data_IF_923129394281
#
_entry.id   IF_923129394281
#
_cell.length_a   1.000
_cell.length_b   1.000
_cell.length_c   1.000
_cell.angle_alpha   90.00
_cell.angle_beta   90.00
_cell.angle_gamma   90.00
#
_symmetry.space_group_name_H-M   'P 1'
#
loop_
_entity.id
_entity.type
_entity.pdbx_description
1 polymer ?
#
# COMPACT_ATOMS: atom_id res chain seq x y z
N UNK A 1 6.73 15.49 -34.57
CA UNK A 1 6.05 14.20 -33.85
C UNK A 1 5.93 13.27 -34.01
N UNK A 2 6.56 12.02 -33.18
CA UNK A 2 6.95 10.92 -33.14
C UNK A 2 6.87 10.39 -32.25
N UNK A 3 5.31 9.63 -31.77
CA UNK A 3 5.07 9.25 -30.81
C UNK A 3 5.52 7.55 -30.42
N UNK A 4 6.82 7.88 -29.59
CA UNK A 4 7.53 6.56 -29.10
C UNK A 4 6.27 5.26 -27.91
N UNK A 5 6.11 4.51 -28.47
CA UNK A 5 5.31 3.18 -28.00
C UNK A 5 6.00 2.69 -27.67
N UNK A 6 6.44 2.51 -26.35
CA UNK A 6 7.47 1.75 -25.64
C UNK A 6 6.97 0.25 -25.86
N UNK A 7 6.95 -0.87 -26.71
CA UNK A 7 6.44 -2.11 -26.67
C UNK A 7 7.39 -2.40 -25.46
N UNK A 8 6.36 -3.11 -24.55
CA UNK A 8 7.55 -3.92 -23.50
C UNK A 8 7.28 -5.53 -24.24
N UNK A 9 8.23 -5.76 -24.91
CA UNK A 9 8.54 -6.94 -25.49
C UNK A 9 8.64 -8.29 -24.31
N UNK A 10 7.69 -8.48 -23.84
CA UNK A 10 7.67 -9.88 -22.95
C UNK A 10 8.25 -10.71 -24.11
N UNK A 11 9.85 -11.16 -23.19
CA UNK A 11 10.56 -12.19 -23.92
C UNK A 11 9.69 -13.40 -23.14
N UNK A 12 8.84 -13.50 -24.14
CA UNK A 12 8.54 -15.37 -24.59
C UNK A 12 10.24 -16.33 -24.57
N UNK A 13 10.45 -16.84 -23.11
CA UNK A 13 11.16 -17.95 -23.25
C UNK A 13 10.65 -18.77 -24.08
N UNK A 14 10.83 -20.03 -24.56
CA UNK A 14 10.74 -20.74 -25.61
C UNK A 14 10.22 -21.52 -24.59
N UNK A 15 8.79 -22.36 -24.36
CA UNK A 15 8.23 -23.12 -23.41
C UNK A 15 9.29 -24.51 -23.77
N UNK A 16 9.78 -25.31 -22.67
CA UNK A 16 10.87 -26.37 -23.15
C UNK A 16 9.65 -27.26 -23.11
N UNK A 17 9.81 -28.73 -23.77
CA UNK A 17 8.54 -29.36 -23.57
C UNK A 17 8.88 -30.44 -22.02
N UNK A 18 7.95 -30.52 -21.62
CA UNK A 18 7.36 -30.87 -20.49
C UNK A 18 8.56 -31.63 -20.00
N UNK A 19 9.43 -32.13 -19.02
CA UNK A 19 9.97 -33.28 -18.58
C UNK A 19 8.86 -33.93 -17.71
N UNK A 20 8.73 -34.86 -18.35
CA UNK A 20 7.72 -36.17 -17.97
C UNK A 20 8.72 -36.25 -16.30
N UNK A 21 8.12 -35.54 -15.36
CA UNK A 21 8.50 -35.78 -13.79
C UNK A 21 8.32 -36.85 -13.31
N UNK A 22 8.87 -38.14 -13.57
CA UNK A 22 9.00 -39.20 -12.97
C UNK A 22 9.47 -39.54 -11.69
N UNK A 23 10.23 -38.23 -10.96
CA UNK A 23 10.60 -38.32 -10.07
C UNK A 23 9.66 -38.59 -8.62
N UNK A 24 9.81 -39.56 -7.66
CA UNK A 24 9.07 -40.00 -6.69
C UNK A 24 8.45 -38.69 -5.83
N UNK A 25 7.37 -38.14 -5.47
CA UNK A 25 6.99 -36.81 -4.58
C UNK A 25 7.86 -37.15 -3.31
N UNK A 26 8.26 -35.83 -2.85
CA UNK A 26 9.05 -35.99 -1.55
C UNK A 26 7.97 -36.44 -0.63
N UNK A 27 8.34 -37.70 0.41
CA UNK A 27 7.42 -37.34 1.18
C UNK A 27 8.06 -37.29 2.63
N UNK A 28 6.98 -36.89 3.42
CA UNK A 28 7.21 -36.07 4.47
C UNK A 28 8.41 -36.71 5.35
N UNK A 29 9.79 -35.74 5.93
CA UNK A 29 11.04 -36.36 5.84
C UNK A 29 11.78 -36.39 5.20
N UNK A 30 11.41 -35.97 3.56
CA UNK A 30 13.02 -36.85 3.04
C UNK A 30 14.09 -35.98 3.32
N UNK A 31 14.11 -34.34 3.38
CA UNK A 31 15.37 -33.72 3.68
C UNK A 31 15.90 -33.83 4.60
N UNK A 32 15.71 -34.32 5.32
CA UNK A 32 16.45 -34.83 6.51
C UNK A 32 17.28 -35.99 6.39
N UNK A 33 17.65 -36.88 5.65
CA UNK A 33 18.47 -37.45 5.15
C UNK A 33 19.70 -37.18 3.97
N UNK A 34 19.89 -35.90 3.32
CA UNK A 34 20.18 -35.07 2.87
C UNK A 34 21.50 -34.30 3.38
N UNK A 35 22.59 -34.45 3.33
CA UNK A 35 23.51 -33.57 3.28
C UNK A 35 23.69 -32.58 3.27
N UNK A 36 23.92 -31.34 4.25
CA UNK A 36 23.20 -30.15 4.05
C UNK A 36 22.50 -29.34 4.23
N UNK A 37 21.31 -30.31 4.00
CA UNK A 37 20.34 -29.54 4.25
C UNK A 37 20.30 -28.27 5.73
N UNK A 38 19.68 -27.34 5.19
CA UNK A 38 19.41 -26.44 6.27
C UNK A 38 18.26 -26.43 7.19
N UNK A 39 18.60 -26.46 8.51
CA UNK A 39 17.86 -26.12 10.04
C UNK A 39 17.33 -24.95 10.15
N UNK A 40 16.38 -24.86 9.96
CA UNK A 40 15.54 -23.31 10.85
C UNK A 40 14.89 -23.71 12.06
N UNK A 41 15.68 -22.92 13.05
CA UNK A 41 15.59 -22.76 14.75
C UNK A 41 14.05 -21.79 14.96
N UNK A 42 14.01 -21.26 14.40
CA UNK A 42 12.81 -20.37 14.36
C UNK A 42 11.60 -19.77 13.72
N UNK A 43 10.73 -19.46 13.13
CA UNK A 43 9.76 -18.82 12.11
C UNK A 43 8.94 -18.07 12.38
N UNK A 44 8.48 -17.17 11.75
CA UNK A 44 7.54 -16.15 12.04
C UNK A 44 6.32 -16.57 10.58
N UNK A 45 5.25 -16.37 11.22
CA UNK A 45 4.10 -16.33 10.38
C UNK A 45 3.13 -15.39 10.23
N UNK A 46 2.89 -14.82 9.12
CA UNK A 46 2.36 -13.25 8.08
C UNK A 46 1.22 -13.90 7.72
N UNK A 47 -0.22 -13.83 7.97
CA UNK A 47 -1.26 -13.71 6.90
C UNK A 47 -1.52 -12.38 6.53
N UNK A 48 -1.57 -12.45 5.14
CA UNK A 48 -1.69 -11.32 4.47
C UNK A 48 -3.72 -11.28 3.77
N UNK A 49 -4.55 -12.75 4.10
CA UNK A 49 -5.73 -12.66 3.88
C UNK A 49 -5.74 -12.58 2.37
N UNK A 50 -6.71 -12.51 1.05
CA UNK A 50 -6.97 -12.09 0.13
C UNK A 50 -5.96 -11.15 -0.37
N UNK A 51 -4.56 -10.74 -0.54
CA UNK A 51 -3.94 -9.77 -0.75
C UNK A 51 -4.31 -9.03 -2.64
N UNK A 52 -4.57 -10.13 -3.33
CA UNK A 52 -4.65 -10.04 -4.56
C UNK A 52 -6.30 -9.40 -4.81
N UNK A 53 -7.16 -9.47 -3.93
CA UNK A 53 -8.29 -9.15 -4.16
C UNK A 53 -9.05 -9.48 -5.31
N UNK A 54 -8.60 -10.67 -5.66
CA UNK A 54 -9.98 -11.39 -6.38
C UNK A 54 -10.08 -12.65 -5.82
N UNK A 55 -10.36 -13.41 -4.52
CA UNK A 55 -10.91 -14.06 -3.70
C UNK A 55 -10.44 -15.66 -4.08
N UNK A 56 -9.01 -15.99 -5.13
CA UNK A 56 -8.50 -16.76 -5.87
C UNK A 56 -7.90 -17.72 -4.28
N UNK A 57 -7.13 -16.59 -3.73
CA UNK A 57 -5.75 -17.53 -2.40
C UNK A 57 -5.54 -16.25 -1.52
N UNK A 58 -5.13 -16.68 -0.54
CA UNK A 58 -4.74 -15.93 0.82
C UNK A 58 -3.11 -16.49 0.41
N UNK A 59 -2.67 -15.11 1.00
CA UNK A 59 -1.40 -14.68 0.88
C UNK A 59 -1.07 -14.99 2.46
N UNK A 60 0.34 -15.67 2.56
CA UNK A 60 0.95 -15.97 3.47
C UNK A 60 2.34 -15.79 3.84
N UNK A 61 3.36 -15.18 4.30
CA UNK A 61 4.93 -14.73 4.31
C UNK A 61 5.40 -15.41 5.70
N UNK A 62 5.81 -16.63 5.46
CA UNK A 62 6.70 -17.58 6.02
C UNK A 62 8.20 -16.97 6.26
N UNK A 63 8.36 -16.35 7.42
CA UNK A 63 10.00 -16.05 7.35
C UNK A 63 10.89 -17.45 8.45
N UNK A 64 11.76 -17.74 8.10
CA UNK A 64 12.80 -19.30 8.53
C UNK A 64 14.07 -18.37 8.54
N UNK A 65 14.59 -18.25 10.29
CA UNK A 65 15.66 -18.23 10.86
C UNK A 65 16.72 -19.09 11.18
N UNK A 66 17.62 -19.62 10.86
CA UNK A 66 18.49 -20.15 11.84
C UNK A 66 18.81 -19.65 13.23
N UNK A 67 19.80 -19.80 14.16
CA UNK A 67 19.66 -19.60 15.65
C UNK A 67 20.21 -18.31 15.19
N UNK A 68 19.97 -17.43 15.36
CA UNK A 68 19.99 -15.95 15.16
C UNK A 68 20.12 -15.05 16.26
N UNK A 69 20.67 -13.37 16.20
CA UNK A 69 20.25 -12.75 17.29
C UNK A 69 19.14 -12.03 16.48
N UNK A 70 17.85 -11.44 16.71
CA UNK A 70 16.98 -10.28 16.48
C UNK A 70 17.57 -9.41 17.06
N UNK A 71 18.03 -8.20 16.70
CA UNK A 71 18.36 -7.23 17.19
C UNK A 71 17.06 -6.36 17.42
N UNK A 72 16.83 -5.24 18.02
CA UNK A 72 15.40 -4.39 18.98
C UNK A 72 14.92 -3.58 17.48
N UNK A 73 15.35 -3.33 16.18
CA UNK A 73 14.26 -3.23 14.88
C UNK A 73 13.43 -4.73 14.47
N UNK A 74 14.13 -5.73 15.10
CA UNK A 74 13.87 -6.30 14.24
C UNK A 74 14.44 -7.21 13.07
N UNK A 75 15.74 -7.30 12.95
CA UNK A 75 16.44 -7.37 11.81
C UNK A 75 17.11 -8.63 12.13
N UNK A 76 17.71 -9.91 11.39
CA UNK A 76 18.48 -11.06 11.59
C UNK A 76 20.13 -10.26 11.47
N UNK A 77 20.58 -10.84 12.74
CA UNK A 77 21.83 -9.85 13.11
C UNK A 77 22.65 -11.93 12.96
N UNK A 78 23.60 -11.68 11.69
CA UNK A 78 24.59 -12.90 11.87
C UNK A 78 25.52 -13.93 12.90
N UNK A 79 25.99 -14.76 12.67
CA UNK A 79 26.28 -15.72 11.33
C UNK A 79 24.85 -16.30 11.19
N UNK A 80 24.16 -16.87 10.27
CA UNK A 80 23.19 -17.57 9.91
C UNK A 80 22.57 -17.19 8.61
N UNK A 81 21.31 -18.18 8.27
CA UNK A 81 20.46 -17.80 7.42
C UNK A 81 19.03 -17.72 7.28
N UNK A 82 18.42 -16.71 6.72
CA UNK A 82 17.19 -16.52 6.39
C UNK A 82 16.24 -16.87 5.30
N UNK A 83 15.11 -17.05 5.64
CA UNK A 83 14.67 -17.78 4.72
C UNK A 83 13.20 -17.28 4.47
N UNK A 84 12.35 -16.11 3.23
CA UNK A 84 11.37 -16.06 3.24
C UNK A 84 10.48 -16.93 1.79
N UNK A 85 9.44 -17.26 2.23
CA UNK A 85 8.58 -17.99 1.38
C UNK A 85 7.34 -17.19 1.59
N UNK A 86 6.60 -16.57 0.27
CA UNK A 86 5.71 -15.94 0.05
C UNK A 86 4.59 -17.18 -0.28
N UNK A 87 3.70 -17.61 -0.23
CA UNK A 87 2.61 -18.72 -0.29
C UNK A 87 1.40 -18.16 -0.62
N UNK A 88 0.59 -18.70 -1.86
CA UNK A 88 -0.71 -18.54 -1.95
C UNK A 88 -1.28 -19.75 -1.53
N UNK A 89 -2.29 -19.46 -0.52
CA UNK A 89 -3.09 -20.55 0.05
C UNK A 89 -4.14 -20.55 -0.37
N UNK A 90 -5.06 -21.66 -0.51
CA UNK A 90 -6.39 -21.50 -1.15
C UNK A 90 -6.95 -20.55 0.01
N UNK A 91 -8.19 -19.57 -0.71
CA UNK A 91 -8.79 -18.62 -0.46
C UNK A 91 -9.56 -19.47 0.26
N UNK A 92 -10.33 -18.80 1.67
CA UNK A 92 -11.30 -19.22 2.39
C UNK A 92 -11.94 -18.19 3.31
N UNK A 93 -12.87 -17.85 2.50
CA UNK A 93 -13.71 -16.88 3.15
C UNK A 93 -14.51 -16.81 5.18
N UNK A 94 -13.70 -15.79 5.60
CA UNK A 94 -13.97 -16.24 7.17
C UNK A 94 -13.34 -17.26 7.93
N UNK A 95 -12.23 -17.84 6.99
CA UNK A 95 -11.20 -18.37 8.36
C UNK A 95 -10.49 -17.76 8.79
N UNK A 96 -10.04 -16.43 8.42
CA UNK A 96 -8.70 -15.71 8.83
C UNK A 96 -7.03 -16.43 9.03
N UNK A 97 -7.04 -15.81 9.96
CA UNK A 97 -5.21 -16.84 9.98
C UNK A 97 -5.03 -18.06 10.78
N UNK A 98 -5.82 -19.01 10.07
CA UNK A 98 -6.28 -20.52 9.91
C UNK A 98 -4.68 -21.51 9.62
N UNK A 99 -3.99 -21.82 10.89
CA UNK A 99 -2.77 -22.80 10.61
C UNK A 99 -2.93 -24.05 9.89
N UNK A 100 -4.14 -24.29 9.92
CA UNK A 100 -4.57 -25.84 9.42
C UNK A 100 -4.38 -25.21 8.07
N UNK A 101 -4.82 -24.30 7.61
CA UNK A 101 -5.14 -23.62 6.17
C UNK A 101 -3.65 -23.90 5.65
N UNK A 102 -2.08 -23.68 6.10
CA UNK A 102 -1.21 -24.09 5.28
C UNK A 102 -0.48 -25.53 5.29
N UNK A 103 -1.22 -26.78 5.57
CA UNK A 103 -0.79 -27.66 5.17
C UNK A 103 -1.28 -27.78 3.98
N UNK A 104 -0.15 -28.34 3.11
CA UNK A 104 -0.13 -29.06 1.97
C UNK A 104 1.16 -29.15 1.43
N UNK A 105 1.05 -28.95 -0.22
CA UNK A 105 2.36 -29.07 -1.44
C UNK A 105 2.32 -27.82 -1.96
N UNK A 106 3.75 -27.14 -2.40
CA UNK A 106 3.73 -25.56 -2.88
C UNK A 106 4.77 -25.62 -4.01
N UNK A 107 4.55 -24.88 -5.01
CA UNK A 107 5.24 -25.24 -6.03
C UNK A 107 5.74 -24.18 -6.72
N UNK A 108 6.37 -23.52 -7.57
CA UNK A 108 6.29 -22.40 -8.33
C UNK A 108 4.92 -21.98 -8.97
N UNK A 109 5.14 -20.87 -9.18
CA UNK A 109 4.40 -20.01 -10.04
C UNK A 109 4.55 -20.32 -11.40
N UNK A 110 3.53 -20.40 -11.94
CA UNK A 110 3.68 -21.30 -13.65
C UNK A 110 3.72 -19.87 -14.44
N UNK A 111 3.88 -18.61 -13.65
CA UNK A 111 3.79 -17.36 -14.65
C UNK A 111 3.42 -15.76 -13.34
N UNK A 112 3.99 -14.80 -13.82
CA UNK A 112 3.73 -13.46 -12.73
C UNK A 112 2.04 -13.45 -12.91
N UNK A 113 1.54 -12.72 -11.93
CA UNK A 113 0.13 -12.50 -11.68
C UNK A 113 -0.82 -14.14 -11.39
N UNK A 114 -0.38 -15.19 -11.49
CA UNK A 114 -0.78 -16.10 -11.40
C UNK A 114 -0.68 -16.84 -9.81
N UNK A 115 -1.55 -16.14 -9.00
CA UNK A 115 -1.58 -16.60 -7.45
C UNK A 115 -2.66 -17.63 -7.07
N UNK A 116 -2.39 -19.03 -8.47
CA UNK A 116 -2.95 -20.56 -8.12
C UNK A 116 -3.01 -20.76 -6.30
N UNK A 117 -3.73 -21.07 -6.00
CA UNK A 117 -3.61 -22.19 -4.60
C UNK A 117 -2.32 -23.19 -4.68
N UNK A 118 -1.66 -23.15 -3.59
CA UNK A 118 -0.40 -24.16 -3.72
C UNK A 118 0.75 -23.82 -4.67
N UNK A 119 0.64 -22.32 -4.57
CA UNK A 119 1.95 -21.96 -4.82
C UNK A 119 2.77 -21.14 -4.41
N UNK A 120 4.06 -21.02 -4.79
CA UNK A 120 4.66 -19.94 -3.85
C UNK A 120 4.80 -18.73 -5.21
N UNK A 121 5.44 -17.61 -4.50
CA UNK A 121 5.54 -16.17 -5.37
C UNK A 121 7.48 -16.42 -5.60
N UNK A 122 7.46 -15.94 -7.08
CA UNK A 122 9.51 -16.28 -7.06
C UNK A 122 9.82 -14.87 -6.39
N UNK A 123 10.83 -14.85 -6.00
CA UNK A 123 11.63 -13.83 -5.54
C UNK A 123 11.86 -12.60 -6.66
N UNK A 124 11.92 -11.55 -6.06
CA UNK A 124 12.07 -10.40 -6.61
C UNK A 124 13.11 -9.18 -5.85
N UNK A 125 13.84 -8.27 -6.97
CA UNK A 125 14.30 -7.21 -6.09
C UNK A 125 13.48 -6.04 -6.12
N UNK A 126 13.06 -5.28 -5.09
CA UNK A 126 12.29 -4.36 -5.04
C UNK A 126 13.30 -3.29 -4.74
N UNK A 127 12.77 -1.71 -5.33
CA UNK A 127 13.77 -0.86 -5.00
C UNK A 127 12.98 0.10 -4.37
N UNK A 128 13.58 0.93 -3.82
CA UNK A 128 12.51 2.17 -2.44
C UNK A 128 13.54 3.10 -3.14
N UNK A 129 13.10 4.48 -3.90
CA UNK A 129 13.65 5.19 -3.99
C UNK A 129 13.22 6.25 -2.77
N UNK A 130 13.91 6.73 -1.89
CA UNK A 130 13.76 8.03 -1.28
C UNK A 130 14.51 9.13 -1.18
N UNK A 131 13.96 10.02 -0.72
CA UNK A 131 15.04 11.64 -1.08
C UNK A 131 16.64 10.93 -0.23
N UNK A 132 17.59 10.92 -1.31
CA UNK A 132 18.73 10.69 -0.63
C UNK A 132 19.30 9.18 -0.90
N UNK A 133 18.22 8.31 -0.69
CA UNK A 133 18.68 6.94 -0.25
C UNK A 133 18.04 6.14 -1.12
N UNK A 134 18.33 5.15 -1.64
CA UNK A 134 17.98 3.55 -2.71
C UNK A 134 18.14 3.08 -2.12
N UNK A 135 17.40 1.96 -1.80
CA UNK A 135 17.35 0.13 -1.14
C UNK A 135 16.61 -0.38 -2.07
N UNK A 136 17.83 -1.13 -1.98
CA UNK A 136 17.30 -2.04 -3.09
C UNK A 136 17.47 -3.70 -2.08
N UNK A 137 15.84 -4.31 -1.94
CA UNK A 137 15.33 -5.39 -0.92
C UNK A 137 14.60 -6.35 -1.82
N UNK A 138 15.00 -8.05 -1.61
CA UNK A 138 14.76 -8.40 -1.62
C UNK A 138 13.16 -9.08 -0.99
N UNK A 139 12.37 -9.54 -1.97
CA UNK A 139 10.98 -9.54 -1.95
C UNK A 139 10.56 -11.37 -2.30
N UNK A 140 8.96 -10.71 -2.17
CA UNK A 140 8.56 -12.68 -2.10
C UNK A 140 9.47 -13.78 -1.75
N UNK A 141 9.99 -14.75 -2.62
CA UNK A 141 10.63 -16.15 -1.94
C UNK A 141 12.21 -15.84 -2.26
N UNK A 142 12.54 -15.54 -1.06
CA UNK A 142 14.60 -15.84 -1.36
C UNK A 142 14.96 -16.01 0.03
N UNK A 143 16.16 -16.97 -0.08
CA UNK A 143 16.82 -16.94 0.69
C UNK A 143 18.27 -16.01 0.53
N UNK A 144 19.00 -15.88 2.19
CA UNK A 144 19.61 -15.20 2.67
C UNK A 144 20.63 -15.94 3.56
N UNK A 145 22.03 -15.49 3.22
CA UNK A 145 23.09 -15.45 4.00
C UNK A 145 23.71 -14.16 4.78
N UNK A 146 23.49 -14.20 5.95
CA UNK A 146 24.00 -13.28 7.27
C UNK A 146 25.55 -13.35 7.64
N UNK A 147 26.45 -12.39 7.23
CA UNK A 147 27.67 -12.62 7.53
C UNK A 147 27.94 -12.60 9.51
N UNK A 148 28.88 -13.08 9.80
CA UNK A 148 28.91 -12.67 11.74
C UNK A 148 29.01 -10.99 11.98
N UNK A 149 28.13 -10.54 12.95
CA UNK A 149 28.16 -9.21 13.37
C UNK A 149 27.88 -8.40 12.08
N UNK A 150 26.81 -8.75 11.15
CA UNK A 150 26.32 -8.27 10.05
C UNK A 150 24.88 -7.69 9.96
N UNK A 151 23.86 -7.01 9.63
CA UNK A 151 22.71 -6.85 8.97
C UNK A 151 22.14 -7.15 8.12
N UNK A 152 23.53 -7.39 6.93
CA UNK A 152 23.92 -7.54 5.89
C UNK A 152 23.56 -8.85 4.93
N UNK A 153 22.19 -8.78 3.84
CA UNK A 153 21.88 -10.22 3.41
C UNK A 153 22.46 -10.36 2.54
N UNK A 154 23.21 -11.44 2.13
CA UNK A 154 23.04 -11.86 0.42
C UNK A 154 22.49 -12.70 -0.29
N UNK A 155 21.45 -12.35 -1.02
CA UNK A 155 20.23 -12.79 -1.02
C UNK A 155 20.51 -13.56 -2.77
N UNK A 156 19.70 -15.10 -2.45
CA UNK A 156 19.28 -15.79 -3.21
C UNK A 156 17.89 -15.90 -3.57
N UNK A 157 17.32 -14.93 -5.05
CA UNK A 157 16.17 -15.04 -5.16
C UNK A 157 15.62 -16.62 -5.67
N UNK A 158 14.89 -16.89 -5.34
CA UNK A 158 14.14 -18.79 -5.52
C UNK A 158 13.02 -18.02 -6.54
N UNK A 159 12.97 -19.18 -7.70
CA UNK A 159 12.11 -19.24 -8.38
C UNK A 159 11.77 -20.78 -8.91
N UNK A 160 12.71 -21.65 -8.49
CA UNK A 160 12.23 -22.80 -8.84
C UNK A 160 12.22 -24.24 -7.31
N UNK A 161 11.46 -24.68 -7.45
CA UNK A 161 11.23 -25.99 -6.65
C UNK A 161 9.68 -26.41 -6.00
N UNK A 162 9.85 -27.52 -4.69
CA UNK A 162 8.81 -27.46 -3.96
C UNK A 162 9.22 -27.69 -2.46
N UNK A 163 8.11 -26.86 -2.21
CA UNK A 163 7.96 -27.47 -0.40
C UNK A 163 6.69 -28.27 0.20
N UNK A 164 6.32 -28.84 1.09
CA UNK A 164 5.57 -29.24 2.11
C UNK A 164 5.07 -28.83 3.26
N UNK A 165 4.14 -28.65 3.88
CA UNK A 165 3.71 -28.15 4.76
C UNK A 165 3.00 -29.28 5.67
N UNK A 166 3.69 -29.82 6.83
CA UNK A 166 2.40 -31.28 7.26
C UNK A 166 2.55 -30.68 8.45
N UNK A 167 0.94 -30.96 9.01
CA UNK A 167 0.91 -31.19 10.67
C UNK A 167 0.83 -32.28 11.10
N UNK A 168 1.92 -32.74 11.92
CA UNK A 168 2.49 -33.47 12.78
C UNK A 168 1.26 -33.26 14.21
N UNK A 169 0.13 -33.02 14.51
CA UNK A 169 -0.38 -33.11 15.63
C UNK A 169 -0.04 -32.65 16.73
N UNK A 170 -1.21 -32.07 17.46
CA UNK A 170 -1.03 -31.37 18.70
C UNK A 170 -0.35 -29.56 18.13
N UNK A 171 -1.24 -28.80 16.92
CA UNK A 171 -1.15 -27.46 16.62
C UNK A 171 0.75 -27.85 15.86
N UNK A 172 1.47 -28.74 16.38
CA UNK A 172 2.68 -28.54 15.65
C UNK A 172 2.79 -29.19 14.13
N UNK A 173 3.79 -28.54 13.49
CA UNK A 173 3.80 -28.71 12.07
C UNK A 173 5.05 -28.86 11.62
N UNK A 174 5.44 -28.99 10.37
CA UNK A 174 6.90 -28.73 9.56
C UNK A 174 6.83 -28.95 8.47
N UNK A 175 7.98 -28.19 7.98
CA UNK A 175 8.28 -27.40 6.56
C UNK A 175 9.44 -28.49 6.12
N UNK A 176 9.32 -28.93 4.94
CA UNK A 176 10.03 -29.49 4.26
C UNK A 176 10.21 -28.97 2.71
N UNK A 177 11.72 -28.87 2.44
CA UNK A 177 11.58 -28.42 0.65
C UNK A 177 13.03 -28.20 0.08
N UNK A 178 13.16 -28.09 -1.17
CA UNK A 178 13.96 -28.50 -1.95
C UNK A 178 13.44 -26.78 -2.73
N UNK A 179 14.66 -26.18 -3.21
CA UNK A 179 14.32 -24.85 -3.54
C UNK A 179 15.71 -24.36 -4.21
N UNK A 180 15.52 -23.54 -5.54
CA UNK A 180 16.54 -23.10 -6.66
C UNK A 180 16.45 -21.91 -7.06
N UNK A 181 17.35 -21.01 -6.93
CA UNK A 181 17.33 -19.61 -6.95
C UNK A 181 18.30 -19.04 -7.80
N UNK A 182 18.14 -17.90 -8.32
CA UNK A 182 19.40 -16.68 -9.37
C UNK A 182 20.81 -17.32 -9.13
N UNK A 183 21.43 -17.56 -8.49
CA UNK A 183 22.64 -18.63 -8.21
C UNK A 183 22.83 -19.79 -8.26
N UNK A 184 21.72 -20.61 -9.12
CA UNK A 184 21.78 -21.67 -9.02
C UNK A 184 21.94 -22.49 -8.29
N UNK A 185 21.96 -22.72 -6.62
CA UNK A 185 22.60 -23.67 -5.61
C UNK A 185 20.70 -24.35 -5.13
N UNK A 186 20.82 -25.06 -5.31
CA UNK A 186 20.00 -26.25 -4.87
C UNK A 186 20.06 -26.42 -3.62
N UNK A 187 18.43 -25.55 -2.63
CA UNK A 187 19.14 -25.70 -0.92
C UNK A 187 17.96 -26.61 -0.81
N UNK A 188 18.63 -27.25 0.22
CA UNK A 188 17.44 -28.45 0.67
C UNK A 188 17.17 -27.28 2.21
N UNK A 189 15.86 -27.62 2.79
CA UNK A 189 15.82 -27.00 3.71
C UNK A 189 14.61 -27.97 4.88
N UNK A 190 14.46 -27.87 6.29
CA UNK A 190 13.34 -28.12 6.96
C UNK A 190 12.72 -26.77 8.08
N UNK A 191 12.17 -27.22 8.74
CA UNK A 191 11.67 -26.56 10.15
C UNK A 191 10.82 -27.64 10.55
N UNK A 192 10.29 -27.21 12.15
CA UNK A 192 9.20 -27.75 12.85
C UNK A 192 9.20 -26.82 14.22
N UNK A 193 7.58 -26.86 14.50
CA UNK A 193 7.32 -26.04 15.28
C UNK A 193 5.75 -25.66 15.46
N UNK A 194 6.30 -25.00 16.27
CA UNK A 194 4.08 -24.75 16.49
C UNK A 194 4.02 -23.17 15.60
N UNK A 195 2.76 -22.85 14.58
CA UNK A 195 2.46 -21.90 14.10
C UNK A 195 1.58 -21.11 14.65
N UNK A 196 2.12 -19.87 15.12
CA UNK A 196 1.28 -18.85 16.02
C UNK A 196 1.24 -17.44 14.74
N UNK A 197 0.36 -17.23 13.88
CA UNK A 197 0.21 -16.63 12.92
C UNK A 197 0.15 -14.81 13.45
N UNK A 198 0.83 -14.19 12.85
CA UNK A 198 0.37 -12.59 13.13
C UNK A 198 -0.26 -12.19 11.99
N UNK A 199 -1.65 -12.01 12.41
CA UNK A 199 -2.67 -11.37 11.40
C UNK A 199 -2.25 -10.43 10.78
N UNK A 200 -1.92 -9.61 9.33
CA UNK A 200 -1.81 -8.46 8.80
C UNK A 200 -2.87 -7.80 7.92
N UNK A 201 -3.74 -8.57 7.43
CA UNK A 201 -5.19 -8.25 6.80
C UNK A 201 -5.58 -6.78 7.09
N UNK A 202 -5.11 -5.64 6.20
CA UNK A 202 -5.26 -4.92 6.63
C UNK A 202 -7.01 -4.83 6.98
N UNK A 203 -7.25 -3.72 8.62
CA UNK A 203 -8.66 -3.55 8.59
C UNK A 203 -9.07 -2.66 7.46
N UNK A 204 -10.37 -2.97 6.64
CA UNK A 204 -10.81 -2.06 6.17
C UNK A 204 -11.40 -1.18 6.60
N UNK A 205 -10.23 -0.26 6.60
CA UNK A 205 -10.75 1.27 7.19
C UNK A 205 -12.08 1.74 6.63
N UNK A 206 -12.65 1.77 7.01
CA UNK A 206 -14.06 2.50 5.91
C UNK A 206 -13.20 4.07 5.51
N UNK A 207 -13.56 4.11 4.19
CA UNK A 207 -13.07 5.84 3.38
C UNK A 207 -13.99 6.65 3.82
N UNK A 208 -14.93 6.19 4.24
CA UNK A 208 -15.82 7.48 4.86
C UNK A 208 -17.09 7.25 5.94
N UNK A 209 -17.29 7.43 6.96
CA UNK A 209 -17.90 6.93 8.33
C UNK A 209 -19.23 7.83 8.56
N UNK A 210 -19.43 8.92 7.97
CA UNK A 210 -20.65 9.86 7.58
C UNK A 210 -21.85 8.66 8.04
N UNK A 211 -22.61 8.80 8.72
CA UNK A 211 -23.95 8.29 9.05
C UNK A 211 -25.06 8.97 8.45
N UNK A 212 -24.78 10.70 8.06
CA UNK A 212 -26.15 11.39 7.69
C UNK A 212 -25.17 12.46 6.83
N UNK A 213 -26.11 13.28 5.75
CA UNK A 213 -25.54 14.67 4.99
C UNK A 213 -25.14 15.71 6.06
N UNK A 214 -23.83 16.56 6.14
CA UNK A 214 -23.67 17.82 6.17
C UNK A 214 -24.18 19.10 5.81
N UNK A 215 -25.33 19.26 6.34
CA UNK A 215 -25.93 20.09 5.31
C UNK A 215 -25.30 21.94 5.82
N UNK A 216 -25.51 22.67 4.77
CA UNK A 216 -25.13 23.99 5.45
C UNK A 216 -24.13 24.65 6.57
N UNK A 217 -23.17 23.85 6.29
CA UNK A 217 -21.96 23.98 7.12
C UNK A 217 -21.18 24.82 6.81
N UNK A 218 -20.52 25.84 7.68
CA UNK A 218 -19.42 26.54 7.26
C UNK A 218 -18.32 26.73 8.57
N UNK A 219 -17.17 27.06 8.08
CA UNK A 219 -15.80 27.77 8.49
C UNK A 219 -15.37 28.71 8.81
N UNK A 220 -14.81 28.80 10.27
CA UNK A 220 -14.02 30.42 10.81
C UNK A 220 -12.96 30.77 9.92
N UNK A 221 -12.27 29.75 9.26
CA UNK A 221 -10.71 30.30 8.74
C UNK A 221 -10.29 29.32 8.04
N UNK A 222 -9.27 29.46 6.98
CA UNK A 222 -8.97 29.00 5.91
C UNK A 222 -7.45 28.89 5.61
N UNK A 223 -6.75 28.08 5.09
CA UNK A 223 -5.27 28.36 4.64
C UNK A 223 -5.14 27.86 3.64
N UNK A 224 -4.27 28.09 2.66
CA UNK A 224 -4.18 27.58 1.99
C UNK A 224 -2.76 27.08 1.50
N UNK A 225 -2.16 26.04 1.18
CA UNK A 225 -0.87 25.54 0.97
C UNK A 225 -0.50 25.06 -0.75
N UNK A 226 0.19 25.69 -1.26
CA UNK A 226 1.02 25.54 -2.95
C UNK A 226 1.98 23.94 -2.80
N UNK A 227 1.24 23.04 -3.21
CA UNK A 227 2.27 21.78 -3.85
C UNK A 227 2.64 22.03 -4.86
N UNK A 228 2.74 22.92 -5.74
CA UNK A 228 3.52 23.02 -6.68
C UNK A 228 2.81 22.09 -8.16
N UNK A 229 3.65 21.15 -8.56
CA UNK A 229 3.42 20.32 -9.47
C UNK A 229 3.57 19.01 -9.14
N UNK A 230 2.29 18.65 -8.18
CA UNK A 230 2.77 17.25 -7.50
C UNK A 230 2.08 15.99 -8.03
N UNK A 231 1.65 15.88 -9.12
CA UNK A 231 0.88 15.24 -9.84
C UNK A 231 1.98 14.39 -11.13
N UNK A 232 2.50 15.53 -11.97
CA UNK A 232 3.23 15.37 -12.97
C UNK A 232 4.80 15.78 -13.46
N UNK A 233 5.43 15.95 -11.85
CA UNK A 233 6.63 16.56 -11.63
C UNK A 233 7.29 16.90 -12.41
N UNK A 234 7.41 17.50 -13.67
CA UNK A 234 8.45 18.05 -14.70
C UNK A 234 7.09 19.06 -16.02
N UNK A 235 6.17 19.09 -15.70
CA UNK A 235 5.19 19.65 -16.87
C UNK A 235 4.89 21.04 -16.66
N UNK A 236 5.08 21.42 -14.80
CA UNK A 236 5.39 22.70 -14.69
C UNK A 236 3.44 23.68 -15.70
N UNK A 237 2.48 22.68 -16.28
CA UNK A 237 1.10 23.03 -16.72
C UNK A 237 0.01 23.49 -15.80
N UNK A 238 0.40 22.70 -14.51
CA UNK A 238 -0.36 23.31 -13.40
C UNK A 238 0.42 23.15 -12.04
N UNK A 239 -0.34 23.69 -11.15
CA UNK A 239 0.10 23.96 -9.99
C UNK A 239 -1.67 22.75 -8.72
N UNK A 240 -1.02 21.87 -7.85
CA UNK A 240 -1.90 22.32 -6.91
C UNK A 240 -2.05 22.98 -5.55
N UNK A 241 -3.23 23.31 -5.29
CA UNK A 241 -3.50 23.71 -4.48
C UNK A 241 -3.80 23.07 -3.23
N UNK A 242 -3.63 23.04 -2.14
CA UNK A 242 -4.62 22.68 -1.07
C UNK A 242 -5.43 23.87 -0.16
N UNK A 243 -6.77 23.86 -0.31
CA UNK A 243 -7.61 24.70 0.58
C UNK A 243 -8.12 23.59 2.42
N UNK A 244 -7.49 24.70 3.28
CA UNK A 244 -8.15 23.92 4.25
C UNK A 244 -8.89 24.88 4.97
N UNK A 245 -10.37 24.52 4.78
CA UNK A 245 -11.34 25.33 5.95
C UNK A 245 -11.48 24.52 6.94
N UNK A 246 -11.81 25.33 8.11
CA UNK A 246 -11.48 24.96 9.86
C UNK A 246 -12.39 25.27 10.57
N UNK A 247 -13.00 24.67 11.31
CA UNK A 247 -13.78 25.32 12.90
C UNK A 247 -12.59 26.24 13.31
N UNK A 248 -12.59 27.24 14.52
CA UNK A 248 -12.27 28.30 15.16
C UNK A 248 -10.99 27.49 16.02
N UNK A 249 -11.48 26.47 16.74
CA UNK A 249 -10.06 25.60 17.55
C UNK A 249 -9.01 24.92 17.16
N UNK A 250 -9.32 24.72 15.52
CA UNK A 250 -8.38 24.39 14.83
C UNK A 250 -7.20 24.84 14.73
N UNK A 251 -6.09 24.36 14.74
CA UNK A 251 -4.76 25.27 14.98
C UNK A 251 -4.36 25.31 13.49
N UNK A 252 -4.03 26.31 12.71
CA UNK A 252 -3.30 26.40 11.64
C UNK A 252 -2.07 26.57 10.88
N UNK A 253 -1.59 27.43 12.27
CA UNK A 253 0.01 27.76 12.14
C UNK A 253 1.20 26.88 11.51
N UNK A 254 0.84 25.51 11.55
CA UNK A 254 1.65 24.44 10.58
C UNK A 254 0.87 23.47 9.22
N UNK A 255 2.04 23.39 9.20
CA UNK A 255 1.46 22.91 7.65
C UNK A 255 0.05 22.14 7.22
N UNK A 256 -0.08 21.18 8.69
CA UNK A 256 -0.73 20.62 8.68
C UNK A 256 -1.71 21.30 9.64
N UNK A 257 -2.98 21.05 9.66
CA UNK A 257 -4.33 21.41 11.01
C UNK A 257 -4.11 20.40 12.28
N UNK A 258 -4.40 21.33 13.32
CA UNK A 258 -4.00 20.88 14.60
C UNK A 258 -5.24 21.24 15.64
N UNK A 259 -5.19 20.59 16.86
CA UNK A 259 -6.07 21.10 18.12
C UNK A 259 -7.27 20.17 17.66
N UNK A 260 -8.82 20.87 17.46
CA UNK A 260 -9.75 20.01 18.06
C UNK A 260 -10.70 20.47 16.99
N UNK A 261 -11.67 19.69 16.30
CA UNK A 261 -12.65 20.66 15.66
C UNK A 261 -12.36 20.13 13.94
N UNK A 262 -13.71 20.42 13.52
CA UNK A 262 -13.65 20.04 11.76
C UNK A 262 -13.15 20.56 11.00
N UNK A 263 -12.49 19.84 9.97
CA UNK A 263 -11.55 20.30 8.99
C UNK A 263 -12.13 19.93 7.67
N UNK A 264 -12.26 20.96 6.84
CA UNK A 264 -12.72 20.67 4.86
C UNK A 264 -11.20 20.85 4.07
N UNK A 265 -10.93 19.79 4.09
CA UNK A 265 -9.44 19.93 3.03
C UNK A 265 -9.79 19.41 1.46
N UNK A 266 -9.53 20.98 0.97
CA UNK A 266 -10.19 20.89 -0.51
C UNK A 266 -8.88 20.77 -1.74
N UNK A 267 -8.87 19.83 -2.29
CA UNK A 267 -7.34 19.96 -3.29
C UNK A 267 -8.17 20.51 -4.46
N UNK A 268 -7.60 20.93 -5.19
CA UNK A 268 -7.36 21.72 -6.76
C UNK A 268 -6.51 22.02 -7.65
N UNK A 269 -7.14 22.22 -9.04
CA UNK A 269 -5.85 22.41 -9.74
C UNK A 269 -5.59 23.83 -10.51
N UNK A 270 -4.93 24.50 -10.29
CA UNK A 270 -4.95 26.08 -11.16
C UNK A 270 -3.69 26.11 -12.19
N UNK A 271 -3.67 26.92 -13.11
CA UNK A 271 -2.50 27.22 -14.54
C UNK A 271 -1.50 27.08 -13.22
N UNK A 272 -0.38 26.67 -14.15
CA UNK A 272 0.79 27.16 -13.44
C UNK A 272 1.30 28.33 -13.05
N UNK A 273 1.03 29.15 -13.46
CA UNK A 273 1.38 30.71 -13.65
C UNK A 273 1.09 31.66 -12.69
N UNK A 274 -0.13 31.05 -11.75
CA UNK A 274 -1.42 31.06 -10.62
C UNK A 274 -0.35 31.98 -9.63
N UNK A 275 0.41 32.91 -8.65
CA UNK A 275 1.01 32.96 -7.55
C UNK A 275 0.42 33.10 -6.34
N UNK A 276 -0.01 32.00 -5.91
CA UNK A 276 -1.19 32.52 -4.64
C UNK A 276 -0.81 33.65 -4.00
N UNK A 277 0.59 33.79 -3.40
CA UNK A 277 1.20 34.45 -2.51
C UNK A 277 0.69 35.89 -3.22
N UNK A 278 1.37 36.03 -4.16
CA UNK A 278 1.47 37.49 -4.66
C UNK A 278 -0.44 37.99 -5.43
N UNK A 279 -0.70 37.36 -6.00
CA UNK A 279 -2.51 37.05 -6.52
C UNK A 279 -3.00 36.64 -5.50
N UNK A 280 -3.32 36.12 -4.80
CA UNK A 280 -4.45 35.21 -3.62
C UNK A 280 -5.05 34.00 -4.40
N UNK A 281 -5.93 33.87 -4.01
CA UNK A 281 -6.77 32.40 -4.16
C UNK A 281 -7.65 33.19 -5.68
N UNK A 282 -7.58 31.91 -6.53
CA UNK A 282 -8.45 32.20 -8.19
C UNK A 282 -9.39 31.82 -7.82
N UNK A 283 -10.30 32.74 -8.63
CA UNK A 283 -11.82 32.69 -8.57
C UNK A 283 -12.49 31.79 -9.42
N UNK A 284 -13.13 30.74 -9.29
CA UNK A 284 -14.04 29.99 -10.20
C UNK A 284 -14.49 29.01 -9.59
N UNK A 285 -15.14 28.00 -10.19
CA UNK A 285 -15.74 26.64 -10.28
C UNK A 285 -14.66 25.34 -10.51
N UNK A 286 -14.45 24.64 -9.22
CA UNK A 286 -13.76 23.74 -9.64
C UNK A 286 -14.52 22.08 -9.34
N UNK A 287 -14.67 21.54 -10.81
CA UNK A 287 -15.43 19.82 -10.83
C UNK A 287 -14.49 18.75 -10.08
N UNK A 288 -14.99 17.95 -9.34
CA UNK A 288 -14.08 16.74 -9.31
C UNK A 288 -13.67 16.02 -9.99
N UNK A 289 -12.57 15.93 -10.51
CA UNK A 289 -12.83 14.81 -11.89
C UNK A 289 -13.34 13.38 -11.34
N UNK A 290 -13.82 12.60 -12.41
CA UNK A 290 -13.92 11.29 -12.15
C UNK A 290 -13.18 10.61 -11.50
N UNK A 291 -13.25 9.68 -10.52
CA UNK A 291 -12.14 8.36 -10.56
C UNK A 291 -12.75 7.05 -11.05
N UNK A 292 -11.54 6.42 -11.62
CA UNK A 292 -12.03 4.76 -11.88
C UNK A 292 -12.12 4.56 -10.15
N UNK A 293 -13.15 3.41 -10.51
CA UNK A 293 -12.78 2.56 -9.14
C UNK A 293 -12.03 2.09 -8.62
N UNK A 294 -11.18 1.48 -9.30
CA UNK A 294 -10.10 1.23 -9.02
C UNK A 294 -8.63 1.56 -8.92
N UNK A 295 -8.96 2.89 -8.16
CA UNK A 295 -8.16 3.61 -7.18
C UNK A 295 -7.14 4.57 -8.14
N UNK A 296 -7.23 4.62 -9.49
CA UNK A 296 -6.00 5.71 -10.23
C UNK A 296 -7.38 6.95 -10.65
N UNK A 297 -6.62 8.59 -10.56
CA UNK A 297 -7.25 9.11 -11.30
C UNK A 297 -6.60 8.87 -12.86
N UNK A 298 -7.81 9.53 -13.60
CA UNK A 298 -7.42 8.77 -15.18
C UNK A 298 -6.49 10.63 -14.91
N UNK A 299 -5.21 10.69 -15.59
CA UNK A 299 -4.21 11.46 -16.00
C UNK A 299 -4.75 12.35 -17.41
N UNK A 300 -5.21 12.09 -17.49
CA UNK A 300 -6.15 12.96 -19.39
C UNK A 300 -6.74 14.14 -18.76
N UNK A 301 -7.46 13.58 -17.34
CA UNK A 301 -8.77 14.65 -16.83
C UNK A 301 -8.15 15.92 -15.85
N UNK A 302 -6.96 15.19 -15.41
CA UNK A 302 -6.03 16.31 -14.51
C UNK A 302 -6.35 17.54 -14.93
N UNK A 303 -6.82 18.02 -14.88
CA UNK A 303 -6.16 19.62 -15.61
C UNK A 303 -6.96 20.80 -15.05
N UNK A 304 -6.16 22.18 -15.24
CA UNK A 304 -6.37 23.41 -14.23
C UNK A 304 -8.03 23.68 -14.57
N UNK A 305 -8.69 23.97 -13.13
CA UNK A 305 -9.64 24.38 -13.32
C UNK A 305 -10.59 22.61 -12.36
N UNK A 306 -9.84 21.97 -12.28
CA UNK A 306 -10.50 20.68 -11.91
C UNK A 306 -10.07 20.47 -9.86
N UNK A 307 -11.10 20.05 -9.21
CA UNK A 307 -10.71 19.28 -8.08
C UNK A 307 -10.54 17.69 -8.08
N UNK A 308 -9.44 17.85 -7.19
CA UNK A 308 -9.39 15.95 -6.78
C UNK A 308 -10.04 15.57 -6.06
N UNK A 309 -10.04 14.39 -5.99
CA UNK A 309 -10.93 13.44 -5.27
C UNK A 309 -10.23 12.79 -4.53
N UNK A 310 -10.51 12.62 -2.97
CA UNK A 310 -9.78 12.08 -2.02
C UNK A 310 -9.53 10.28 -2.05
N UNK A 311 -7.97 10.14 -2.02
CA UNK A 311 -7.17 9.01 -2.64
C UNK A 311 -6.88 9.01 -1.29
N UNK A 312 -6.97 7.21 -0.89
CA UNK A 312 -6.51 7.00 0.30
C UNK A 312 -4.69 6.89 0.19
N UNK A 313 -3.74 7.09 0.92
CA UNK A 313 -2.33 6.88 1.39
C UNK A 313 -2.09 5.64 1.75
N UNK A 314 -1.46 4.75 1.13
CA UNK A 314 -1.29 3.30 1.45
C UNK A 314 0.16 3.30 2.22
N UNK A 315 0.74 4.47 2.09
CA UNK A 315 1.69 4.42 2.14
C UNK A 315 1.93 4.91 3.87
N UNK A 316 0.99 5.17 4.10
CA UNK A 316 1.00 6.84 5.64
C UNK A 316 0.02 6.25 6.69
N UNK A 317 -0.29 6.15 7.66
CA UNK A 317 -1.63 6.34 8.65
C UNK A 317 -2.64 7.72 8.60
N UNK A 318 -1.67 8.78 7.41
CA UNK A 318 -2.14 10.15 6.81
C UNK A 318 -2.73 9.43 6.10
N UNK A 319 -4.48 9.80 5.82
CA UNK A 319 -5.15 9.81 4.87
C UNK A 319 -5.44 10.98 3.66
N UNK A 320 -4.35 11.55 3.37
CA UNK A 320 -4.35 13.06 3.38
C UNK A 320 -3.93 13.12 2.32
N UNK A 321 -4.29 12.80 1.08
CA UNK A 321 -4.52 13.43 -0.61
C UNK A 321 -5.45 13.50 -1.20
N UNK A 322 -5.66 14.73 -1.79
CA UNK A 322 -7.03 14.78 -2.68
C UNK A 322 -8.09 15.40 -1.31
N UNK A 323 -9.32 15.44 -1.31
CA UNK A 323 -10.52 16.51 -0.81
C UNK A 323 -11.24 15.40 0.45
N UNK A 324 -11.05 16.23 1.51
CA UNK A 324 -11.36 15.03 2.46
C UNK A 324 -12.36 15.94 3.38
N UNK A 325 -13.50 15.24 4.09
CA UNK A 325 -13.51 15.87 4.93
C UNK A 325 -13.30 15.57 6.57
N UNK A 326 -12.87 15.43 7.83
CA UNK A 326 -12.50 14.74 9.32
C UNK A 326 -12.92 16.05 10.10
N UNK A 327 -12.73 14.99 11.41
CA UNK A 327 -12.90 15.69 12.52
C UNK A 327 -11.38 15.39 12.83
N UNK A 328 -10.99 16.29 14.11
CA UNK A 328 -9.80 16.17 14.96
C UNK A 328 -10.09 16.64 16.65
N UNK A 329 -9.39 15.32 17.40
CA UNK A 329 -9.26 15.58 18.48
C UNK A 329 -7.82 15.62 19.00
N UNK A 330 -7.02 16.57 19.85
CA UNK A 330 -5.93 16.55 20.01
C UNK A 330 -4.84 16.50 19.20
N UNK A 331 -5.13 17.01 17.39
CA UNK A 331 -4.72 17.18 16.84
C UNK A 331 -4.23 15.76 15.85
N UNK A 332 -5.33 14.61 16.09
CA UNK A 332 -5.60 13.22 15.76
C UNK A 332 -6.71 12.97 14.81
N UNK A 333 -7.23 12.60 14.04
CA UNK A 333 -8.19 12.23 13.36
C UNK A 333 -9.27 11.46 14.70
N UNK A 334 -10.48 12.07 14.53
CA UNK A 334 -11.22 11.02 15.20
C UNK A 334 -11.92 9.96 13.81
N UNK A 335 -12.72 9.23 14.79
CA UNK A 335 -13.53 8.08 14.01
C UNK A 335 -14.78 8.81 13.05
N UNK A 336 -14.52 10.04 12.94
CA UNK A 336 -15.43 11.19 11.78
C UNK A 336 -14.87 11.68 11.03
N UNK A 337 -14.71 10.84 9.49
CA UNK A 337 -14.22 11.69 8.82
C UNK A 337 -15.08 11.11 7.10
N UNK A 338 -14.52 11.65 6.42
CA UNK A 338 -15.31 11.14 4.89
C UNK A 338 -14.26 11.50 3.35
N UNK A 339 -13.50 10.43 2.42
CA UNK A 339 -13.34 10.80 1.51
C UNK A 339 -14.25 11.15 0.48
N UNK A 340 -13.81 12.46 -0.10
CA UNK A 340 -15.21 13.08 -1.03
C UNK A 340 -14.58 12.56 -2.53
N UNK A 341 -15.60 11.90 -3.71
CA UNK A 341 -15.28 11.61 -4.38
C UNK A 341 -15.97 12.59 -5.40
N UNK A 342 -16.87 12.80 -5.55
CA UNK A 342 -18.15 13.90 -6.48
C UNK A 342 -18.39 15.42 -5.95
N UNK A 343 -18.26 16.21 -6.63
CA UNK A 343 -19.13 17.85 -6.25
C UNK A 343 -18.27 18.39 -6.97
N UNK A 344 -18.52 19.81 -6.56
CA UNK A 344 -17.64 21.07 -6.99
C UNK A 344 -17.33 21.68 -5.84
N UNK A 345 -16.58 23.03 -6.03
CA UNK A 345 -16.23 23.86 -5.25
C UNK A 345 -16.03 24.61 -6.09
N UNK A 346 -16.80 26.05 -5.67
CA UNK A 346 -16.35 27.45 -6.15
C UNK A 346 -15.75 28.45 -4.98
N UNK A 347 -15.10 29.23 -5.64
CA UNK A 347 -14.44 30.61 -4.58
C UNK A 347 -14.61 31.70 -5.40
N UNK A 348 -15.21 32.75 -4.77
CA UNK A 348 -15.51 34.16 -5.73
C UNK A 348 -14.86 34.99 -4.33
N UNK A 349 -14.13 36.07 -4.88
CA UNK A 349 -13.99 37.46 -4.47
C UNK A 349 -14.63 38.08 -4.16
N UNK A 350 -14.80 38.79 -3.29
CA UNK A 350 -15.91 39.94 -2.67
C UNK A 350 -15.06 41.25 -3.09
N UNK A 351 -16.22 41.94 -3.16
CA UNK A 351 -15.65 43.48 -3.36
C UNK A 351 -14.58 44.14 -2.64
N UNK A 352 -14.52 43.67 -0.97
CA UNK A 352 -13.71 44.21 -0.32
C UNK A 352 -12.77 43.47 -0.07
N UNK A 353 -12.58 42.03 -0.51
CA UNK A 353 -11.21 41.24 -0.98
C UNK A 353 -11.31 40.07 -0.15
N UNK A 354 -12.06 39.93 0.61
CA UNK A 354 -12.76 39.15 1.24
C UNK A 354 -13.34 37.18 0.37
N UNK A 355 -12.77 36.46 0.69
CA UNK A 355 -13.51 35.04 -0.01
C UNK A 355 -14.63 34.23 0.28
N UNK A 356 -15.90 34.02 -0.56
CA UNK A 356 -16.83 33.02 -0.73
C UNK A 356 -16.37 31.76 -0.56
N UNK A 357 -15.61 30.69 -0.07
CA UNK A 357 -16.10 29.46 -1.01
C UNK A 357 -17.54 28.66 -0.37
N UNK A 358 -17.91 28.21 -1.37
CA UNK A 358 -19.02 27.18 -1.62
C UNK A 358 -18.64 25.91 -2.34
N UNK A 359 -19.02 25.06 -1.61
CA UNK A 359 -18.93 23.34 -1.93
C UNK A 359 -20.06 22.66 -1.92
N UNK A 360 -20.23 22.15 -2.72
CA UNK A 360 -21.74 21.12 -2.80
C UNK A 360 -20.87 19.22 -3.33
N UNK A 361 -20.89 18.42 -2.07
CA UNK A 361 -19.58 17.63 -2.45
C UNK A 361 -20.33 16.28 -1.90
N UNK A 362 -19.68 14.97 -2.58
CA UNK A 362 -20.50 13.64 -2.19
C UNK A 362 -19.36 12.89 -1.49
N UNK A 363 -19.11 12.00 -0.66
CA UNK A 363 -18.24 10.86 0.15
C UNK A 363 -18.66 9.76 -0.99
N UNK A 364 -17.59 9.10 -0.30
CA UNK A 364 -17.31 7.68 -1.91
C UNK A 364 -18.41 6.81 -1.15
N UNK A 365 -19.17 6.64 -0.38
CA UNK A 365 -20.04 5.83 0.02
C UNK A 365 -21.25 5.17 -0.97
N UNK A 366 -21.76 4.00 -1.00
CA UNK A 366 -22.55 2.88 -2.26
C UNK A 366 -23.74 3.88 -1.90
N UNK A 367 -24.34 4.58 -0.83
CA UNK A 367 -25.11 5.78 -0.39
C UNK A 367 -24.74 6.83 -0.13
N UNK A 368 -24.13 7.78 -1.04
CA UNK A 368 -23.38 9.11 -0.78
C UNK A 368 -23.62 10.12 0.15
N UNK A 369 -23.16 10.45 1.19
CA UNK A 369 -23.41 11.64 2.33
C UNK A 369 -22.86 12.59 1.53
N UNK A 370 -23.69 13.88 1.76
CA UNK A 370 -23.49 15.16 1.05
C UNK A 370 -23.14 15.52 1.99
N UNK A 371 -21.99 17.01 1.70
CA UNK A 371 -21.55 18.03 2.49
C UNK A 371 -21.19 18.90 1.42
N UNK A 372 -22.88 20.50 2.13
CA UNK A 372 -22.89 21.34 1.33
C UNK A 372 -22.87 22.45 2.87
N UNK A 373 -22.24 23.34 1.60
CA UNK A 373 -22.00 24.97 2.94
C UNK A 373 -21.12 25.97 1.95
N UNK A 374 -20.96 26.84 2.61
CA UNK A 374 -20.52 28.10 2.45
C UNK A 374 -19.80 28.89 3.34
N UNK A 375 -18.53 29.00 3.24
CA UNK A 375 -17.90 29.79 4.04
C UNK A 375 -17.01 30.75 3.47
N UNK A 376 -17.11 31.65 4.36
CA UNK A 376 -16.79 33.72 4.35
C UNK A 376 -15.51 33.37 4.63
N UNK A 377 -14.52 34.26 4.00
CA UNK A 377 -12.78 34.19 4.67
C UNK A 377 -12.56 35.88 4.20
N UNK A 378 -11.98 36.50 4.99
CA UNK A 378 -11.53 37.96 5.60
C UNK A 378 -10.53 37.70 4.68
N UNK A 379 -9.30 36.71 5.23
CA UNK A 379 -7.99 36.26 4.56
C UNK A 379 -8.06 34.84 4.39
N UNK A 380 -6.98 34.19 3.26
CA UNK A 380 -6.45 33.17 3.14
C UNK A 380 -5.31 32.81 3.27
N UNK A 381 -4.53 33.00 4.38
CA UNK A 381 -2.89 32.91 4.22
C UNK A 381 -2.66 31.92 3.71
N UNK A 382 -1.07 32.00 3.06
CA UNK A 382 -0.37 30.65 2.42
C UNK A 382 0.40 30.22 3.47
N UNK A 383 0.29 28.86 3.92
CA UNK A 383 1.04 28.01 4.72
C UNK A 383 2.01 27.19 4.26
#
# INVERSE_FOLDING_TARGET
MISAAVLFAACEKPVPPEPEHNDPEPEPGFVESIPDTTVFDNADFIYYGDASGEEVSDEWVIKLYTDMYIDELGNPVGPGAVMQLMLNVKYDEGQGADPEMLAGRYTEMLNSGNYAPGTFVWGYMTTIDLPGLRLELADATFYADVADGSTEMDYDLLDEGALVITSVGEGMYRIDGVMVGDKCTKRYFTWSGKIEPRNNVPEEVPNSTLKHDLMDISFAKGAVQDKGDCFYRMDNTYRSLVLYLAEESVDMSASRPAGNGAVLRLEFLVPWDVDVAEDGMPEGTFVMVDRNPDTSIDKDKIVPGSAVPGLPNVFAAWKVSGTWYYELEGGVWTDTYARIDEGEITLEKAEDGSYIVKYDLKDCQGYPRRITGQTLLDVIPVI
#
